data_IF_286388553373
#
_entry.id   IF_286388553373
#
_cell.length_a   1.000
_cell.length_b   1.000
_cell.length_c   1.000
_cell.angle_alpha   90.00
_cell.angle_beta   90.00
_cell.angle_gamma   90.00
#
_symmetry.space_group_name_H-M   'P 1'
#
loop_
_entity.id
_entity.type
_entity.pdbx_description
1 polymer ?
#
# COMPACT_ATOMS: atom_id res chain seq x y z
N UNK A 1 -36.11 -7.49 41.98
CA UNK A 1 -34.62 -7.27 40.98
C UNK A 1 -34.81 -7.49 39.39
N UNK A 2 -34.33 -6.37 38.90
CA UNK A 2 -33.79 -6.71 37.41
C UNK A 2 -32.74 -7.11 37.13
N UNK A 3 -32.82 -7.87 36.57
CA UNK A 3 -31.72 -9.05 36.16
C UNK A 3 -30.48 -7.82 35.05
N UNK A 4 -30.15 -7.53 35.48
CA UNK A 4 -29.27 -6.59 34.36
C UNK A 4 -28.63 -7.91 33.51
N UNK A 5 -29.30 -8.25 32.70
CA UNK A 5 -28.76 -8.84 31.19
C UNK A 5 -27.19 -8.20 30.60
N UNK A 6 -26.61 -8.95 30.87
CA UNK A 6 -25.15 -8.31 30.48
C UNK A 6 -25.59 -8.68 28.72
N UNK A 7 -25.83 -7.64 27.92
CA UNK A 7 -25.65 -7.39 26.71
C UNK A 7 -24.17 -8.31 26.22
N UNK A 8 -24.27 -9.43 25.91
CA UNK A 8 -23.15 -10.00 25.08
C UNK A 8 -22.70 -9.11 24.02
N UNK A 9 -21.29 -9.03 24.37
CA UNK A 9 -20.77 -7.72 23.06
C UNK A 9 -20.41 -8.65 22.01
N UNK A 10 -21.07 -7.96 21.19
CA UNK A 10 -20.82 -9.04 19.83
C UNK A 10 -19.62 -9.44 19.03
N UNK A 11 -19.49 -10.50 18.67
CA UNK A 11 -18.01 -11.73 18.48
C UNK A 11 -17.33 -10.65 16.83
N UNK A 12 -16.26 -10.58 16.81
CA UNK A 12 -15.84 -9.74 15.60
C UNK A 12 -14.55 -10.98 15.25
N UNK A 13 -14.30 -11.14 14.09
CA UNK A 13 -13.33 -11.63 13.61
C UNK A 13 -12.66 -10.72 12.10
N UNK A 14 -11.48 -10.14 11.80
CA UNK A 14 -11.03 -9.63 10.63
C UNK A 14 -9.95 -10.50 10.14
N UNK A 15 -10.03 -10.82 8.94
CA UNK A 15 -8.86 -11.42 8.24
C UNK A 15 -7.92 -10.57 8.17
N UNK A 16 -6.38 -10.91 8.08
CA UNK A 16 -5.18 -10.36 7.72
C UNK A 16 -5.04 -11.31 6.87
N UNK A 17 -4.97 -10.56 5.24
CA UNK A 17 -4.46 -11.68 3.98
C UNK A 17 -3.38 -11.09 3.73
N UNK A 18 -2.00 -12.20 4.04
CA UNK A 18 -0.60 -12.55 4.15
C UNK A 18 -0.42 -13.30 2.43
N UNK A 19 0.45 -12.71 1.69
CA UNK A 19 1.35 -13.33 0.70
C UNK A 19 2.44 -13.44 0.89
N UNK A 20 3.02 -13.37 1.64
CA UNK A 20 4.75 -13.07 2.64
C UNK A 20 4.83 -12.95 3.55
N UNK A 21 5.99 -13.05 4.20
CA UNK A 21 6.29 -12.92 5.91
C UNK A 21 6.14 -11.42 5.93
N UNK A 22 5.78 -10.62 7.05
CA UNK A 22 5.76 -9.48 7.32
C UNK A 22 5.10 -9.05 9.23
N UNK A 23 5.11 -8.29 9.36
CA UNK A 23 4.78 -7.95 11.18
C UNK A 23 3.22 -8.78 11.07
N UNK A 24 3.40 -9.93 11.97
CA UNK A 24 2.46 -10.57 12.41
C UNK A 24 1.16 -9.58 13.09
N UNK A 25 0.13 -9.89 12.72
CA UNK A 25 -0.77 -8.30 12.95
C UNK A 25 -2.04 -9.66 13.07
N UNK A 26 -2.20 -10.34 14.67
CA UNK A 26 -2.65 -11.47 15.32
C UNK A 26 -3.31 -11.12 16.70
N UNK A 27 -3.80 -11.13 17.05
CA UNK A 27 -5.09 -11.61 18.23
C UNK A 27 -6.40 -11.83 18.15
N UNK A 28 -6.86 -12.03 19.44
CA UNK A 28 -8.94 -12.55 19.39
C UNK A 28 -9.54 -12.11 18.28
N UNK A 29 -9.19 -11.00 17.84
CA UNK A 29 -10.17 -10.37 16.68
C UNK A 29 -9.10 -10.38 15.57
N UNK A 30 -8.12 -10.40 15.24
CA UNK A 30 -7.02 -10.38 13.81
C UNK A 30 -6.67 -11.42 14.09
N UNK A 31 -7.14 -12.24 12.49
CA UNK A 31 -6.89 -13.61 12.00
C UNK A 31 -6.03 -13.50 10.86
N UNK A 32 -4.74 -13.75 11.08
CA UNK A 32 -3.74 -14.22 9.79
C UNK A 32 -3.96 -15.54 8.79
N UNK A 33 -4.13 -14.80 7.80
CA UNK A 33 -4.66 -15.48 6.53
C UNK A 33 -3.62 -15.64 5.31
N UNK A 34 -3.37 -17.42 4.93
CA UNK A 34 -2.09 -17.09 4.31
C UNK A 34 -2.83 -17.38 2.79
N UNK A 35 -2.92 -16.47 1.81
CA UNK A 35 -3.60 -15.95 0.12
C UNK A 35 -2.89 -16.79 -0.74
N UNK A 36 -3.57 -17.64 -1.34
CA UNK A 36 -3.15 -18.90 -2.56
C UNK A 36 -2.07 -19.28 -1.85
N UNK A 37 -1.98 -20.07 -0.67
CA UNK A 37 -1.44 -21.34 -0.14
C UNK A 37 -1.12 -22.11 -1.13
N UNK A 38 -1.64 -22.73 -1.91
CA UNK A 38 -1.84 -23.88 -3.13
C UNK A 38 -1.32 -23.62 -4.10
N UNK A 39 -0.63 -21.90 -4.31
CA UNK A 39 0.33 -21.86 -5.63
C UNK A 39 1.52 -21.55 -4.90
N UNK A 40 1.93 -21.92 -3.47
CA UNK A 40 3.31 -21.17 -3.03
C UNK A 40 4.24 -21.71 -4.04
N UNK A 41 4.61 -22.63 -4.74
CA UNK A 41 5.09 -22.88 -5.30
C UNK A 41 5.87 -22.58 -6.90
N UNK A 42 4.66 -21.60 -7.14
CA UNK A 42 4.75 -21.17 -8.63
C UNK A 42 5.31 -19.69 -7.88
N UNK A 43 6.06 -18.80 -8.95
CA UNK A 43 6.43 -17.36 -8.38
C UNK A 43 4.99 -16.98 -9.27
N UNK A 44 5.26 -15.53 -7.90
CA UNK A 44 4.15 -14.74 -7.91
C UNK A 44 4.66 -13.15 -8.78
N UNK A 45 3.78 -12.16 -9.05
CA UNK A 45 4.60 -10.67 -8.89
C UNK A 45 5.17 -9.96 -8.60
N UNK A 46 5.74 -10.62 -6.69
CA UNK A 46 6.21 -10.32 -5.78
C UNK A 46 7.93 -11.32 -5.71
N UNK A 47 8.04 -12.32 -7.09
CA UNK A 47 8.55 -12.71 -6.81
C UNK A 47 8.52 -14.70 -5.97
N UNK A 48 9.46 -15.40 -6.02
CA UNK A 48 9.22 -17.13 -5.04
C UNK A 48 9.44 -16.77 -3.82
N UNK A 49 8.72 -17.30 -2.35
CA UNK A 49 8.95 -17.40 -1.40
C UNK A 49 10.04 -18.40 -0.50
N UNK A 50 10.23 -18.18 0.11
CA UNK A 50 11.57 -19.64 0.55
C UNK A 50 10.90 -20.62 1.34
N UNK A 51 11.53 -21.50 1.28
CA UNK A 51 11.27 -22.61 2.16
C UNK A 51 10.88 -22.50 3.87
N UNK A 52 11.92 -21.53 3.93
CA UNK A 52 11.62 -21.17 6.04
C UNK A 52 10.74 -19.98 5.89
N UNK A 53 10.43 -19.36 4.76
CA UNK A 53 9.50 -17.83 5.21
C UNK A 53 8.23 -18.97 4.68
N UNK A 54 7.83 -20.27 3.97
CA UNK A 54 6.70 -20.47 3.81
C UNK A 54 6.03 -21.70 5.24
N UNK A 55 7.28 -22.10 5.75
CA UNK A 55 6.88 -22.60 7.23
C UNK A 55 6.33 -21.86 8.00
N UNK A 56 7.22 -20.60 8.19
CA UNK A 56 6.93 -19.34 9.10
C UNK A 56 5.36 -19.12 9.18
N UNK A 57 5.26 -19.39 7.81
CA UNK A 57 3.87 -18.86 7.33
C UNK A 57 2.38 -19.60 7.85
N UNK A 58 2.82 -20.89 7.47
CA UNK A 58 1.83 -22.00 8.36
C UNK A 58 2.02 -21.98 9.01
N UNK A 59 3.30 -21.95 10.19
CA UNK A 59 2.77 -22.24 11.83
C UNK A 59 2.11 -20.56 12.23
N UNK A 60 2.25 -19.95 11.80
CA UNK A 60 1.56 -18.54 12.26
C UNK A 60 0.43 -18.24 11.94
N UNK A 61 -0.01 -18.64 10.72
CA UNK A 61 -1.61 -18.56 10.04
C UNK A 61 -2.52 -19.25 9.02
N UNK A 62 -4.06 -18.80 8.86
CA UNK A 62 -4.77 -20.10 8.45
C UNK A 62 -4.38 -20.40 7.13
N UNK A 63 -4.97 -21.46 6.40
CA UNK A 63 -4.43 -21.15 5.16
C UNK A 63 -5.73 -21.49 4.13
N UNK A 64 -5.83 -20.38 3.10
CA UNK A 64 -6.78 -20.27 2.43
C UNK A 64 -7.17 -21.45 1.47
N UNK A 65 -5.92 -22.45 1.48
CA UNK A 65 -6.25 -23.66 1.02
C UNK A 65 -7.11 -25.06 1.66
N UNK A 66 -7.73 -24.50 2.71
CA UNK A 66 -8.19 -25.97 3.36
C UNK A 66 -10.18 -25.89 2.92
N UNK A 67 -10.69 -26.91 3.12
CA UNK A 67 -12.16 -26.98 3.32
C UNK A 67 -12.77 -26.71 1.74
N UNK A 68 -14.01 -26.12 1.90
CA UNK A 68 -14.37 -25.44 0.59
C UNK A 68 -13.38 -24.13 -0.09
N UNK A 69 -12.60 -24.28 -0.85
CA UNK A 69 -11.54 -23.20 -1.47
C UNK A 69 -11.80 -23.26 -2.74
N UNK A 70 -11.22 -21.58 -3.17
CA UNK A 70 -10.87 -21.30 -4.36
C UNK A 70 -8.94 -20.84 -4.48
N UNK A 71 -8.24 -21.20 -3.95
CA UNK A 71 -6.57 -20.74 -3.27
C UNK A 71 -5.97 -20.82 -4.69
N UNK A 72 -6.42 -22.02 -5.30
CA UNK A 72 -5.54 -22.04 -7.12
C UNK A 72 -6.07 -21.01 -7.58
N UNK A 73 -7.07 -20.32 -7.80
CA UNK A 73 -7.60 -19.16 -8.09
C UNK A 73 -6.62 -17.77 -8.14
N UNK A 74 -5.85 -18.04 -7.49
CA UNK A 74 -5.03 -16.48 -6.36
C UNK A 74 -4.97 -15.64 -7.15
N UNK A 75 -3.82 -16.34 -8.30
CA UNK A 75 -3.10 -15.66 -9.15
C UNK A 75 -3.88 -14.85 -10.43
N UNK A 76 -5.29 -15.34 -10.30
CA UNK A 76 -6.43 -14.38 -10.67
C UNK A 76 -7.47 -13.55 -10.05
N UNK A 77 -7.86 -14.00 -8.76
CA UNK A 77 -8.86 -13.32 -8.29
C UNK A 77 -7.69 -12.93 -6.37
N UNK A 78 -6.23 -13.42 -6.84
CA UNK A 78 -5.72 -12.09 -5.36
C UNK A 78 -6.47 -12.46 -4.29
N UNK A 79 -6.59 -11.26 -3.19
CA UNK A 79 -7.13 -11.18 -1.79
C UNK A 79 -8.42 -12.23 -1.75
N UNK A 80 -9.40 -11.63 -2.98
CA UNK A 80 -10.95 -12.36 -2.78
C UNK A 80 -10.84 -14.23 -2.55
N UNK A 81 -9.58 -14.92 -2.82
CA UNK A 81 -9.43 -16.31 -2.28
C UNK A 81 -9.42 -16.32 -0.50
N UNK A 82 -8.99 -15.30 0.34
CA UNK A 82 -9.43 -15.23 1.37
C UNK A 82 -10.81 -14.96 1.74
N UNK A 83 -11.37 -14.32 1.33
CA UNK A 83 -12.67 -13.51 1.69
C UNK A 83 -13.52 -14.95 1.13
N UNK A 84 -13.38 -15.87 -0.09
CA UNK A 84 -14.24 -16.87 0.15
C UNK A 84 -14.06 -18.12 0.82
N UNK A 85 -12.74 -17.86 1.09
CA UNK A 85 -12.51 -19.01 2.25
C UNK A 85 -12.97 -18.77 3.33
N UNK A 86 -13.22 -17.91 4.11
CA UNK A 86 -13.97 -16.99 4.96
C UNK A 86 -16.18 -17.63 4.59
N UNK A 87 -15.95 -17.12 3.81
CA UNK A 87 -17.41 -16.92 2.95
C UNK A 87 -17.62 -18.77 3.12
N UNK A 88 -17.03 -19.42 2.88
CA UNK A 88 -17.30 -20.94 2.92
C UNK A 88 -16.58 -21.69 4.01
N UNK A 89 -16.17 -21.01 5.13
CA UNK A 89 -15.71 -21.65 6.22
C UNK A 89 -15.57 -21.22 7.92
N UNK A 90 -17.28 -20.04 7.26
CA UNK A 90 -17.29 -19.62 8.36
C UNK A 90 -17.51 -19.88 9.88
N UNK A 91 -18.50 -21.19 10.12
CA UNK A 91 -17.96 -22.08 11.12
C UNK A 91 -16.65 -21.94 11.76
N UNK A 92 -15.80 -22.32 11.17
CA UNK A 92 -14.65 -22.76 11.39
C UNK A 92 -13.59 -21.11 12.44
N UNK A 93 -14.71 -19.73 11.58
CA UNK A 93 -14.20 -18.65 12.75
C UNK A 93 -14.74 -18.72 13.98
N UNK A 94 -15.66 -19.52 14.23
CA UNK A 94 -16.43 -19.40 15.53
C UNK A 94 -17.74 -18.77 15.20
N UNK A 95 -18.31 -18.56 14.02
CA UNK A 95 -19.47 -17.91 13.68
C UNK A 95 -19.88 -16.57 14.27
N UNK A 96 -18.71 -15.53 14.08
CA UNK A 96 -18.75 -13.96 14.03
C UNK A 96 -19.97 -13.29 14.00
N UNK A 97 -20.26 -12.44 14.83
CA UNK A 97 -21.71 -11.70 14.89
C UNK A 97 -21.18 -10.64 13.08
N UNK A 98 -19.39 -10.51 13.51
CA UNK A 98 -18.94 -9.26 12.59
C UNK A 98 -17.57 -9.99 12.10
N UNK A 99 -17.20 -9.76 10.62
CA UNK A 99 -16.58 -10.38 10.28
C UNK A 99 -15.65 -9.36 9.30
N UNK A 100 -14.26 -9.22 8.87
CA UNK A 100 -13.82 -8.46 8.23
C UNK A 100 -12.37 -8.54 7.64
N UNK A 101 -12.29 -7.81 6.65
CA UNK A 101 -11.10 -8.24 5.75
C UNK A 101 -10.03 -7.04 5.90
N UNK A 102 -8.40 -7.51 6.10
CA UNK A 102 -7.82 -6.14 5.61
C UNK A 102 -6.40 -6.93 5.47
N UNK A 103 -5.51 -5.96 4.42
CA UNK A 103 -4.11 -6.45 4.21
C UNK A 103 -3.21 -6.39 5.25
N UNK A 104 -2.13 -7.10 5.03
CA UNK A 104 -1.19 -7.08 6.16
C UNK A 104 -0.07 -5.68 6.24
N UNK A 105 -0.43 -5.17 5.05
CA UNK A 105 0.24 -3.93 4.93
C UNK A 105 -0.77 -2.52 4.43
N UNK A 106 -2.02 -2.81 4.67
CA UNK A 106 -2.76 -2.12 4.84
C UNK A 106 -4.41 -1.97 5.48
N UNK A 107 -4.09 -1.19 6.36
CA UNK A 107 -5.23 -1.27 7.52
C UNK A 107 -6.27 0.17 7.80
N UNK A 108 -7.24 -0.17 8.71
CA UNK A 108 -8.09 0.92 9.07
C UNK A 108 -7.55 1.57 10.08
N UNK A 109 -7.31 3.24 9.86
CA UNK A 109 -6.91 3.91 11.21
C UNK A 109 -8.21 4.20 11.41
N UNK A 110 -8.07 3.64 13.15
CA UNK A 110 -8.97 3.95 13.80
C UNK A 110 -9.16 4.86 14.97
N UNK A 111 -7.69 5.44 15.64
CA UNK A 111 -7.35 6.65 15.79
C UNK A 111 -6.71 7.52 15.23
N UNK A 112 -7.65 8.54 14.95
CA UNK A 112 -7.65 10.05 13.91
C UNK A 112 -6.76 10.62 14.75
N UNK A 113 -5.79 10.55 15.53
CA UNK A 113 -5.31 11.47 15.78
C UNK A 113 -3.80 11.41 15.43
N UNK A 114 -3.58 10.24 14.90
CA UNK A 114 -2.38 9.96 14.05
C UNK A 114 -2.17 10.96 12.80
N UNK A 115 -3.54 10.75 12.10
CA UNK A 115 -3.69 11.67 10.95
C UNK A 115 -2.52 13.05 10.67
N UNK A 116 -2.91 13.66 11.55
CA UNK A 116 -1.99 15.09 11.70
C UNK A 116 -0.73 15.19 11.28
N UNK A 117 -0.10 13.23 11.38
CA UNK A 117 1.36 13.34 11.77
C UNK A 117 1.96 12.75 10.32
N UNK A 118 0.65 12.06 9.65
CA UNK A 118 1.12 11.32 7.94
C UNK A 118 0.91 12.42 7.32
N UNK A 119 1.43 11.81 5.86
CA UNK A 119 1.29 12.12 4.69
C UNK A 119 0.15 11.35 3.65
N UNK A 120 -0.83 12.06 2.95
CA UNK A 120 -1.46 11.40 1.47
C UNK A 120 0.16 10.75 0.69
N UNK A 121 -0.22 9.74 0.34
CA UNK A 121 0.28 9.26 -0.77
C UNK A 121 0.08 10.25 -1.91
N UNK A 122 0.96 10.75 -2.07
CA UNK A 122 1.10 12.04 -3.45
C UNK A 122 0.11 11.54 -4.32
N UNK A 123 0.53 10.33 -4.97
CA UNK A 123 0.56 9.47 -6.20
C UNK A 123 -1.25 9.50 -6.40
N UNK A 124 -1.68 8.44 -5.45
CA UNK A 124 -2.91 8.07 -4.93
C UNK A 124 -4.01 8.73 -4.23
N UNK A 125 -3.46 9.49 -3.07
CA UNK A 125 -4.60 10.19 -2.18
C UNK A 125 -5.22 9.38 -1.45
N UNK A 126 -5.15 8.01 -1.52
CA UNK A 126 -6.08 6.81 -1.13
C UNK A 126 -5.58 6.66 0.11
N UNK A 127 -4.26 6.77 -0.17
CA UNK A 127 -3.82 6.10 1.36
C UNK A 127 -3.09 7.07 2.53
N UNK A 128 -2.73 6.90 3.48
CA UNK A 128 -2.07 7.65 4.54
C UNK A 128 -0.39 6.49 4.50
N UNK A 129 0.55 7.20 4.21
CA UNK A 129 1.82 6.51 4.07
C UNK A 129 2.11 6.59 5.40
N UNK A 130 2.50 5.09 5.74
CA UNK A 130 3.03 4.80 7.04
C UNK A 130 4.96 4.42 6.51
N UNK A 131 5.45 5.26 7.19
CA UNK A 131 6.68 4.30 6.63
C UNK A 131 7.53 3.29 7.21
N UNK A 132 6.56 2.80 8.67
CA UNK A 132 7.28 1.71 9.15
C UNK A 132 6.55 1.47 9.94
N UNK A 133 6.29 0.01 10.51
CA UNK A 133 5.75 -0.07 12.02
C UNK A 133 5.65 0.33 12.97
N UNK A 134 5.34 0.76 14.03
CA UNK A 134 6.01 1.29 15.10
C UNK A 134 4.40 1.21 16.43
N UNK A 135 4.81 0.81 18.01
CA UNK A 135 3.93 1.02 18.86
C UNK A 135 2.74 1.44 18.52
N UNK A 136 3.01 3.03 18.19
CA UNK A 136 1.88 4.10 17.84
C UNK A 136 0.85 3.57 16.77
N UNK A 137 1.34 3.33 15.89
CA UNK A 137 0.52 2.81 14.19
C UNK A 137 -0.31 1.95 15.08
N UNK A 138 0.89 0.61 15.61
CA UNK A 138 0.27 -0.42 16.18
C UNK A 138 -0.95 -0.18 16.81
N UNK A 139 -1.27 0.52 18.06
CA UNK A 139 -2.31 0.87 18.75
C UNK A 139 -3.78 1.49 18.08
N UNK A 140 -2.74 2.55 17.08
CA UNK A 140 -3.66 3.45 16.06
C UNK A 140 -4.67 2.07 15.21
N UNK A 141 -4.23 1.02 14.43
CA UNK A 141 -5.24 0.21 13.91
C UNK A 141 -5.41 -1.03 14.30
N UNK A 142 -5.59 -1.20 15.83
CA UNK A 142 -5.70 -2.22 16.67
C UNK A 142 -7.43 -2.39 17.02
N UNK A 143 -8.27 -3.50 16.25
CA UNK A 143 -9.51 -3.25 16.30
C UNK A 143 -10.20 -3.07 18.04
N UNK A 144 -9.85 -3.92 18.51
CA UNK A 144 -9.44 -4.14 19.72
C UNK A 144 -9.92 -2.76 20.79
N UNK A 145 -9.34 -1.80 20.23
CA UNK A 145 -9.17 -0.50 21.16
C UNK A 145 -10.61 0.42 21.18
N UNK A 146 -11.15 0.33 19.97
CA UNK A 146 -11.92 0.96 18.83
C UNK A 146 -13.15 -0.03 18.47
N UNK A 147 -13.73 -0.96 19.38
CA UNK A 147 -15.05 -1.81 19.21
C UNK A 147 -16.67 -0.81 19.03
N UNK A 148 -16.87 0.65 19.33
CA UNK A 148 -17.68 1.32 19.46
C UNK A 148 -17.45 2.12 17.78
N UNK A 149 -16.19 2.11 17.17
CA UNK A 149 -16.08 2.14 15.70
C UNK A 149 -16.55 1.31 14.76
N UNK A 150 -17.30 0.29 15.66
CA UNK A 150 -17.37 -1.02 14.56
C UNK A 150 -18.84 -1.80 14.98
N UNK A 151 -19.23 -1.97 16.71
CA UNK A 151 -20.27 -2.36 16.69
C UNK A 151 -21.65 -1.94 16.87
N UNK A 152 -21.65 -0.18 16.69
CA UNK A 152 -22.48 0.49 15.99
C UNK A 152 -22.80 0.48 14.55
N UNK A 153 -22.10 0.06 13.96
CA UNK A 153 -22.52 0.04 12.06
C UNK A 153 -22.68 -1.32 11.92
N UNK A 154 -23.40 -1.21 10.65
CA UNK A 154 -23.57 -2.26 9.85
C UNK A 154 -22.79 -2.75 8.85
N UNK A 155 -21.91 -1.67 8.48
CA UNK A 155 -20.72 -1.91 7.52
C UNK A 155 -19.51 -1.13 7.88
N UNK A 156 -18.19 -0.91 8.17
CA UNK A 156 -16.88 -0.18 7.71
C UNK A 156 -16.17 -0.30 7.31
N UNK A 157 -16.12 0.38 6.11
CA UNK A 157 -14.81 0.28 5.36
C UNK A 157 -13.87 1.61 4.93
N UNK A 158 -13.04 1.97 3.64
CA UNK A 158 -12.37 2.73 3.89
C UNK A 158 -13.17 4.13 3.39
N UNK A 159 -12.68 5.08 3.64
CA UNK A 159 -12.57 6.50 2.75
C UNK A 159 -12.88 6.02 1.11
N UNK A 160 -14.23 6.64 0.45
CA UNK A 160 -14.19 6.18 -0.89
C UNK A 160 -12.57 7.19 -0.96
N UNK A 161 -11.93 6.42 -2.46
CA UNK A 161 -11.40 6.69 -3.15
C UNK A 161 -11.66 7.78 -3.91
N UNK A 162 -11.39 9.42 -4.22
CA UNK A 162 -11.72 10.27 -5.73
C UNK A 162 -10.25 10.58 -6.12
N UNK A 163 -10.20 10.05 -7.37
CA UNK A 163 -8.84 10.62 -8.05
C UNK A 163 -8.78 11.68 -8.20
N UNK A 164 -8.23 12.38 -7.46
CA UNK A 164 -7.93 13.69 -6.77
C UNK A 164 -7.12 14.52 -8.16
N UNK A 165 -7.63 15.69 -8.18
CA UNK A 165 -7.28 16.81 -9.48
C UNK A 165 -5.93 16.80 -9.82
N UNK A 166 -4.37 16.06 -9.21
CA UNK A 166 -3.69 16.30 -10.05
C UNK A 166 -3.15 15.45 -10.83
N UNK A 167 -3.51 13.68 -11.26
CA UNK A 167 -3.84 13.30 -12.04
C UNK A 167 -4.55 13.63 -12.98
N UNK A 168 -5.80 14.04 -12.49
CA UNK A 168 -6.73 14.89 -13.46
C UNK A 168 -6.41 16.19 -14.01
N UNK A 169 -5.70 16.92 -13.08
CA UNK A 169 -4.96 18.13 -14.13
C UNK A 169 -3.36 18.17 -14.74
N UNK A 170 -2.87 17.49 -14.76
CA UNK A 170 -2.08 16.82 -15.75
C UNK A 170 -2.80 16.14 -16.97
N UNK A 171 -3.73 15.42 -16.83
CA UNK A 171 -4.58 14.70 -17.77
C UNK A 171 -5.80 15.75 -18.79
N UNK A 172 -6.07 16.57 -18.04
CA UNK A 172 -7.20 17.59 -18.54
C UNK A 172 -6.28 17.96 -19.56
N UNK A 173 -5.01 17.82 -19.81
CA UNK A 173 -3.89 18.62 -20.66
C UNK A 173 -4.17 17.68 -22.06
N UNK A 174 -4.48 16.11 -21.74
CA UNK A 174 -4.68 15.38 -22.93
C UNK A 174 -6.58 15.25 -23.66
N UNK A 175 -7.67 16.10 -23.01
CA UNK A 175 -8.79 16.20 -23.20
C UNK A 175 -9.41 14.99 -23.20
N UNK A 176 -9.45 13.70 -22.25
CA UNK A 176 -9.84 12.48 -22.52
C UNK A 176 -10.71 12.33 -21.47
N UNK A 177 -12.38 11.99 -21.90
CA UNK A 177 -13.38 12.08 -20.64
C UNK A 177 -12.99 10.39 -19.61
N UNK A 178 -12.97 10.98 -18.68
CA UNK A 178 -12.62 9.35 -17.95
C UNK A 178 -13.90 8.83 -17.29
N UNK A 179 -14.28 7.74 -17.75
CA UNK A 179 -15.43 6.75 -17.01
C UNK A 179 -14.15 5.65 -16.43
N UNK A 180 -15.17 4.60 -15.68
CA UNK A 180 -14.52 3.75 -15.40
C UNK A 180 -13.52 2.70 -15.73
N UNK A 181 -13.54 2.85 -17.16
CA UNK A 181 -12.54 2.23 -18.36
C UNK A 181 -11.74 2.53 -18.41
N UNK A 182 -11.69 4.29 -18.67
CA UNK A 182 -10.21 4.42 -18.52
C UNK A 182 -9.59 4.05 -17.49
N UNK A 183 -10.04 4.83 -16.29
CA UNK A 183 -8.97 4.42 -14.57
C UNK A 183 -8.69 3.20 -15.39
N UNK A 184 -9.73 1.66 -15.37
CA UNK A 184 -8.82 0.81 -15.08
C UNK A 184 -7.55 1.12 -16.43
N UNK A 185 -7.71 1.25 -17.32
CA UNK A 185 -6.56 1.64 -18.08
C UNK A 185 -5.53 2.11 -17.63
N UNK A 186 -5.85 2.86 -16.63
CA UNK A 186 -3.96 3.41 -15.80
C UNK A 186 -3.11 2.51 -15.28
N UNK A 187 -4.52 0.82 -14.81
CA UNK A 187 -3.10 -0.14 -14.30
C UNK A 187 -3.28 -1.01 -15.51
N UNK A 188 -3.82 -0.90 -16.56
CA UNK A 188 -3.59 -1.94 -17.65
C UNK A 188 -3.91 -2.01 -19.14
N UNK A 189 -3.24 -2.46 -20.18
CA UNK A 189 -3.58 -1.84 -21.73
C UNK A 189 -4.90 -2.28 -22.14
N UNK A 190 -5.26 -3.40 -21.54
CA UNK A 190 -6.07 -4.35 -22.01
C UNK A 190 -7.73 -4.21 -21.62
N UNK A 191 -8.20 -4.15 -19.90
CA UNK A 191 -9.11 -4.11 -19.67
C UNK A 191 -10.43 -4.02 -19.90
N UNK A 192 -10.97 -2.95 -20.40
CA UNK A 192 -12.00 -2.91 -21.16
C UNK A 192 -12.89 -3.86 -21.91
N UNK A 193 -12.66 -4.90 -22.27
CA UNK A 193 -13.48 -6.10 -22.30
C UNK A 193 -14.01 -6.97 -20.69
N UNK A 194 -13.65 -6.87 -19.80
CA UNK A 194 -13.39 -7.13 -18.76
C UNK A 194 -14.93 -6.46 -18.05
N UNK A 195 -14.80 -5.26 -18.45
CA UNK A 195 -15.66 -3.90 -17.44
C UNK A 195 -16.90 -4.21 -18.78
N UNK A 196 -17.03 -4.41 -20.09
CA UNK A 196 -17.74 -4.73 -21.07
C UNK A 196 -18.55 -6.20 -20.31
N UNK A 197 -18.18 -7.08 -20.25
CA UNK A 197 -18.60 -8.36 -19.61
C UNK A 197 -19.19 -7.99 -18.12
N UNK A 198 -18.61 -7.06 -17.45
CA UNK A 198 -19.65 -7.04 -15.59
C UNK A 198 -20.54 -6.15 -16.09
N UNK A 199 -20.94 -4.94 -17.38
CA UNK A 199 -21.78 -4.81 -17.63
C UNK A 199 -23.20 -5.17 -17.99
N UNK A 200 -22.44 -6.14 -19.26
CA UNK A 200 -23.11 -7.53 -19.87
C UNK A 200 -24.01 -7.99 -18.60
N UNK A 201 -23.31 -8.83 -17.29
CA UNK A 201 -23.94 -10.15 -16.85
C UNK A 201 -24.72 -8.88 -15.87
N UNK A 202 -24.66 -7.84 -15.46
CA UNK A 202 -25.60 -6.55 -14.69
C UNK A 202 -26.36 -6.55 -15.26
N UNK A 203 -26.85 -6.35 -16.46
CA UNK A 203 -27.44 -5.91 -17.79
C UNK A 203 -28.50 -7.15 -18.02
N UNK A 204 -28.22 -8.39 -17.86
CA UNK A 204 -28.87 -9.23 -18.20
C UNK A 204 -28.88 -10.59 -17.10
N UNK A 205 -28.77 -10.46 -16.02
CA UNK A 205 -28.87 -11.35 -15.08
C UNK A 205 -29.99 -10.77 -13.61
N UNK A 206 -31.08 -11.07 -14.02
CA UNK A 206 -32.10 -10.65 -13.29
C UNK A 206 -31.89 -10.78 -12.01
N UNK A 207 -31.18 -11.49 -10.81
CA UNK A 207 -30.74 -11.08 -9.86
C UNK A 207 -29.77 -9.82 -9.56
N UNK A 208 -29.08 -9.53 -10.74
CA UNK A 208 -28.15 -8.42 -10.48
C UNK A 208 -28.86 -7.22 -10.62
N UNK A 209 -30.09 -6.87 -11.23
CA UNK A 209 -30.73 -5.74 -12.18
C UNK A 209 -30.16 -4.21 -10.90
N UNK A 210 -30.79 -4.45 -10.13
CA UNK A 210 -30.47 -3.33 -9.06
C UNK A 210 -29.34 -2.97 -8.64
N UNK A 211 -28.12 -3.99 -9.26
CA UNK A 211 -26.43 -3.31 -9.12
C UNK A 211 -26.61 -2.72 -10.71
N UNK A 212 -26.75 -2.73 -11.85
CA UNK A 212 -27.15 -2.40 -13.20
C UNK A 212 -27.18 -0.67 -12.68
N UNK A 213 -28.21 -0.30 -12.00
CA UNK A 213 -28.64 1.18 -12.20
C UNK A 213 -27.48 1.32 -11.25
N UNK A 214 -27.11 0.94 -10.35
CA UNK A 214 -25.68 1.41 -9.44
C UNK A 214 -24.71 1.60 -10.24
N UNK A 215 -24.25 0.85 -10.78
CA UNK A 215 -23.08 0.57 -11.53
C UNK A 215 -22.85 2.00 -12.63
N UNK A 216 -24.28 1.70 -13.29
CA UNK A 216 -24.48 2.89 -14.51
C UNK A 216 -24.23 4.44 -13.83
N UNK A 217 -24.63 4.79 -12.38
CA UNK A 217 -24.16 6.21 -11.66
C UNK A 217 -22.44 6.31 -11.86
N UNK A 218 -21.87 4.87 -11.58
CA UNK A 218 -20.19 5.11 -10.98
C UNK A 218 -19.65 4.62 -12.79
N UNK A 219 -19.79 4.57 -14.06
CA UNK A 219 -19.90 4.36 -15.24
C UNK A 219 -18.57 5.52 -15.50
N UNK A 220 -18.95 7.12 -15.49
CA UNK A 220 -18.84 8.22 -15.45
C UNK A 220 -18.19 8.73 -13.99
N UNK A 221 -18.29 8.24 -13.28
CA UNK A 221 -17.66 8.70 -11.97
C UNK A 221 -16.58 7.77 -11.03
N UNK A 222 -15.53 8.09 -11.27
CA UNK A 222 -14.68 7.08 -10.97
C UNK A 222 -14.12 7.55 -9.17
N UNK A 223 -15.46 6.90 -8.26
CA UNK A 223 -15.49 6.86 -7.09
C UNK A 223 -15.28 5.47 -6.72
N UNK A 224 -14.40 4.84 -5.80
CA UNK A 224 -14.33 3.08 -5.59
C UNK A 224 -13.71 3.21 -3.61
N UNK A 225 -14.65 2.28 -3.39
CA UNK A 225 -13.92 1.65 -2.24
C UNK A 225 -12.69 0.54 -2.74
N UNK A 226 -11.28 1.40 -2.85
CA UNK A 226 -10.21 -0.04 -2.99
C UNK A 226 -9.69 -0.94 -2.19
N UNK A 227 -8.98 -2.16 -2.90
CA UNK A 227 -8.47 -2.91 -1.81
C UNK A 227 -9.49 -4.48 -1.14
N UNK A 228 -10.74 -4.01 -1.57
CA UNK A 228 -12.12 -5.37 -0.55
C UNK A 228 -12.32 -5.27 0.74
N UNK A 229 -11.39 -3.90 1.28
CA UNK A 229 -11.45 -3.73 2.49
C UNK A 229 -12.46 -3.31 3.40
N UNK A 230 -13.27 -4.58 4.65
CA UNK A 230 -14.58 -4.35 4.72
C UNK A 230 -14.75 -4.95 6.35
N UNK A 231 -15.31 -4.54 7.47
CA UNK A 231 -16.00 -5.07 8.57
C UNK A 231 -17.59 -4.79 8.46
N UNK A 232 -18.22 -6.21 8.15
CA UNK A 232 -19.84 -6.41 8.02
C UNK A 232 -20.27 -6.88 9.34
N UNK A 233 -21.52 -7.06 9.52
CA UNK A 233 -22.40 -7.77 10.35
C UNK A 233 -22.57 -9.15 9.01
N UNK A 234 -22.50 -10.54 9.71
CA UNK A 234 -22.66 -11.90 8.66
C UNK A 234 -23.61 -11.66 8.03
N UNK A 235 -24.64 -10.86 7.78
CA UNK A 235 -25.86 -11.36 7.03
C UNK A 235 -25.28 -10.35 5.80
N UNK A 236 -24.76 -9.38 6.20
CA UNK A 236 -24.23 -8.45 4.81
C UNK A 236 -23.21 -8.95 4.11
N UNK A 237 -22.24 -9.75 5.13
CA UNK A 237 -20.65 -10.59 4.20
C UNK A 237 -21.40 -11.39 3.19
N UNK A 238 -22.60 -12.19 4.04
CA UNK A 238 -23.32 -14.00 3.27
C UNK A 238 -23.88 -12.80 1.82
N UNK A 239 -24.62 -11.85 1.70
CA UNK A 239 -24.98 -10.71 0.76
C UNK A 239 -24.02 -10.83 -0.05
N UNK A 240 -23.38 -9.80 0.08
CA UNK A 240 -21.75 -9.24 -0.27
C UNK A 240 -20.92 -10.77 -0.85
N UNK A 241 -20.74 -11.70 -0.65
CA UNK A 241 -20.26 -12.38 -0.73
C UNK A 241 -20.83 -13.31 -2.22
N UNK A 242 -21.96 -13.59 -1.72
CA UNK A 242 -23.45 -14.38 -3.20
C UNK A 242 -23.41 -13.22 -4.60
N UNK A 243 -22.96 -11.96 -4.13
CA UNK A 243 -23.11 -10.92 -5.24
C UNK A 243 -21.42 -11.01 -6.32
N UNK A 244 -20.92 -10.60 -4.82
CA UNK A 244 -19.30 -10.83 -5.64
C UNK A 244 -18.75 -12.27 -6.28
N UNK A 245 -18.84 -13.17 -5.96
CA UNK A 245 -18.64 -14.73 -6.28
C UNK A 245 -19.70 -14.97 -7.67
N UNK A 246 -20.64 -14.53 -7.68
CA UNK A 246 -21.65 -15.12 -8.85
C UNK A 246 -20.77 -13.53 -10.09
N UNK A 247 -20.74 -13.00 -10.04
CA UNK A 247 -20.00 -11.82 -11.10
C UNK A 247 -19.01 -12.66 -11.27
N UNK A 248 -17.68 -12.45 -10.26
CA UNK A 248 -16.55 -12.74 -10.64
C UNK A 248 -16.07 -14.22 -11.23
N UNK A 249 -16.83 -14.94 -10.95
CA UNK A 249 -16.49 -16.76 -11.50
C UNK A 249 -16.90 -16.55 -12.76
N UNK A 250 -18.71 -15.53 -13.54
CA UNK A 250 -18.91 -15.40 -14.56
C UNK A 250 -18.02 -14.71 -15.34
N UNK A 251 -17.18 -13.67 -14.49
CA UNK A 251 -16.07 -12.87 -15.69
C UNK A 251 -15.26 -13.95 -15.83
N UNK A 252 -14.67 -14.72 -14.91
CA UNK A 252 -13.18 -15.29 -15.22
C UNK A 252 -13.72 -16.40 -15.84
N UNK A 253 -14.75 -17.40 -16.02
CA UNK A 253 -15.02 -18.28 -17.22
C UNK A 253 -14.87 -17.75 -18.35
N UNK A 254 -15.67 -16.76 -18.63
CA UNK A 254 -15.42 -16.18 -19.86
C UNK A 254 -14.08 -15.00 -20.10
N UNK A 255 -13.28 -15.31 -19.52
CA UNK A 255 -12.17 -14.59 -20.16
C UNK A 255 -10.78 -16.08 -19.82
N UNK A 256 -11.07 -17.40 -19.09
CA UNK A 256 -10.41 -17.59 -18.86
C UNK A 256 -9.31 -18.12 -19.61
N UNK A 257 -8.98 -18.44 -20.84
CA UNK A 257 -8.19 -19.00 -21.67
C UNK A 257 -7.30 -17.75 -22.10
N UNK A 258 -7.94 -16.40 -22.59
CA UNK A 258 -7.18 -15.16 -22.23
C UNK A 258 -6.25 -15.25 -21.33
N UNK A 259 -6.35 -14.94 -19.68
CA UNK A 259 -6.18 -14.50 -19.12
C UNK A 259 -4.96 -16.07 -18.51
N UNK A 260 -5.24 -16.95 -19.42
CA UNK A 260 -4.07 -18.45 -18.93
C UNK A 260 -3.28 -18.51 -19.43
N UNK A 261 -3.53 -17.91 -20.70
CA UNK A 261 -2.02 -17.72 -22.00
C UNK A 261 -1.59 -16.28 -21.99
N UNK A 262 -2.09 -15.11 -21.29
CA UNK A 262 -1.41 -13.90 -20.93
C UNK A 262 0.19 -14.06 -20.29
N UNK A 263 1.31 -13.96 -20.39
CA UNK A 263 2.45 -13.85 -19.68
C UNK A 263 2.58 -13.17 -18.42
N UNK A 264 1.84 -11.93 -18.64
CA UNK A 264 1.94 -10.90 -17.53
C UNK A 264 1.07 -11.05 -16.56
N UNK A 265 2.02 -11.32 -15.11
CA UNK A 265 1.13 -11.70 -13.83
C UNK A 265 0.10 -10.24 -13.84
N UNK A 266 0.28 -8.90 -14.19
CA UNK A 266 -0.49 -8.19 -13.49
C UNK A 266 -1.45 -8.24 -14.44
N UNK A 267 -1.38 -8.34 -15.94
CA UNK A 267 -2.79 -8.76 -16.62
C UNK A 267 -3.34 -9.90 -15.93
N UNK A 268 -3.00 -11.18 -15.54
CA UNK A 268 -3.72 -12.08 -15.02
C UNK A 268 -5.12 -11.80 -13.60
N UNK A 269 -4.61 -10.50 -13.06
CA UNK A 269 -5.13 -9.90 -11.74
C UNK A 269 -6.12 -9.12 -12.52
N UNK A 270 -6.72 -9.01 -13.63
CA UNK A 270 -8.03 -8.38 -14.05
C UNK A 270 -8.69 -8.58 -13.57
N UNK A 271 -9.29 -10.22 -13.14
CA UNK A 271 -10.62 -10.32 -12.41
C UNK A 271 -10.59 -9.83 -11.17
N UNK A 272 -9.79 -9.50 -10.29
CA UNK A 272 -9.74 -9.11 -8.91
C UNK A 272 -9.80 -7.91 -8.61
N UNK A 273 -9.37 -6.70 -9.25
CA UNK A 273 -9.25 -5.33 -10.19
C UNK A 273 -10.94 -5.12 -10.06
N UNK A 274 -11.50 -6.18 -10.93
CA UNK A 274 -13.33 -5.63 -10.69
C UNK A 274 -14.02 -6.07 -9.36
N UNK A 275 -13.34 -6.84 -8.83
CA UNK A 275 -14.16 -7.37 -7.21
C UNK A 275 -13.87 -5.81 -6.67
N UNK A 276 -12.90 -4.64 -6.63
CA UNK A 276 -13.14 -3.46 -6.02
C UNK A 276 -14.42 -2.43 -6.43
N UNK A 277 -14.93 -3.02 -8.05
CA UNK A 277 -16.15 -1.85 -8.58
C UNK A 277 -17.24 -2.57 -7.72
N UNK A 278 -17.39 -4.40 -7.80
CA UNK A 278 -18.58 -5.21 -7.64
C UNK A 278 -18.55 -4.50 -5.78
N UNK A 279 -17.51 -4.74 -5.14
CA UNK A 279 -17.56 -3.77 -3.63
C UNK A 279 -17.77 -2.81 -3.58
N UNK A 280 -17.90 -1.91 -4.58
CA UNK A 280 -18.38 -0.18 -4.67
C UNK A 280 -19.55 -0.48 -5.29
N UNK A 281 -20.21 -0.91 -5.54
CA UNK A 281 -21.56 -1.24 -6.31
C UNK A 281 -22.15 -1.54 -5.21
N UNK A 282 -21.81 -2.56 -4.00
CA UNK A 282 -22.43 -3.28 -2.86
C UNK A 282 -22.76 -2.43 -1.95
N UNK A 283 -21.51 -1.66 -1.29
CA UNK A 283 -21.58 -0.47 -0.48
C UNK A 283 -22.50 0.71 -0.49
N UNK A 284 -22.41 0.73 -1.98
CA UNK A 284 -23.11 2.05 -2.76
C UNK A 284 -24.86 1.67 -2.61
N UNK A 285 -25.19 0.33 -2.86
CA UNK A 285 -26.29 -0.15 -2.50
C UNK A 285 -27.21 0.21 -1.22
N UNK A 286 -26.20 -0.81 -0.17
CA UNK A 286 -26.36 -0.55 0.96
C UNK A 286 -26.37 0.54 1.75
N UNK A 287 -25.90 2.02 1.20
CA UNK A 287 -26.24 3.44 1.59
C UNK A 287 -27.47 3.68 1.04
N UNK A 288 -28.14 3.49 -0.03
CA UNK A 288 -29.44 3.54 -0.77
C UNK A 288 -30.44 2.96 0.10
N UNK A 289 -30.04 1.83 1.09
CA UNK A 289 -31.06 1.44 1.92
C UNK A 289 -30.95 1.62 3.44
N UNK A 290 -30.36 2.50 3.36
CA UNK A 290 -30.47 3.17 5.09
C UNK A 290 -29.45 2.13 5.77
N UNK A 291 -28.10 1.67 5.75
CA UNK A 291 -27.42 1.06 6.49
C UNK A 291 -26.61 1.90 7.00
N UNK A 292 -26.39 1.50 8.17
CA UNK A 292 -25.19 2.53 9.08
C UNK A 292 -24.21 2.52 8.63
N UNK A 293 -23.23 2.84 8.10
CA UNK A 293 -21.68 2.66 7.29
C UNK A 293 -20.61 4.12 7.91
N UNK A 294 -19.63 3.08 8.51
CA UNK A 294 -18.43 3.62 8.93
C UNK A 294 -17.54 3.58 7.92
N UNK A 295 -16.91 5.36 7.56
CA UNK A 295 -16.06 4.94 6.87
C UNK A 295 -14.37 5.21 7.22
N UNK A 296 -13.15 5.03 7.75
CA UNK A 296 -12.61 5.20 8.05
C UNK A 296 -10.75 5.51 7.34
N UNK A 297 -9.96 5.99 7.46
CA UNK A 297 -8.89 6.56 6.60
C UNK A 297 -8.19 5.37 6.54
N UNK A 298 -7.05 4.95 5.45
CA UNK A 298 -6.61 3.82 5.13
C UNK A 298 -5.21 4.30 5.05
N UNK A 299 -4.44 3.19 5.76
CA UNK A 299 -2.69 3.42 5.31
C UNK A 299 -2.09 2.20 4.92
N UNK A 300 -1.24 2.93 4.36
CA UNK A 300 -0.05 1.79 3.52
C UNK A 300 0.87 1.90 4.04
N UNK A 301 1.91 0.50 4.66
CA UNK A 301 2.98 0.32 5.28
C UNK A 301 4.04 0.44 4.27
N UNK A 302 4.69 1.22 3.81
CA UNK A 302 6.21 1.41 3.11
C UNK A 302 7.02 0.46 3.19
N UNK A 303 6.93 0.12 4.82
CA UNK A 303 7.93 -0.70 5.41
C UNK A 303 7.58 -1.72 6.57
N UNK A 304 7.26 -3.19 6.02
CA UNK A 304 6.34 -4.30 6.77
C UNK A 304 7.27 -4.74 7.67
N UNK A 305 8.44 -4.44 7.83
CA UNK A 305 10.21 -4.87 8.55
C UNK A 305 9.61 -4.21 10.05
N UNK A 306 9.86 -4.58 11.18
CA UNK A 306 9.99 -3.87 12.66
C UNK A 306 11.10 -2.80 12.70
N UNK A 307 11.32 -2.18 13.53
CA UNK A 307 12.14 -1.17 13.39
C UNK A 307 13.68 -1.36 13.90
N UNK A 308 13.68 -2.80 13.61
CA UNK A 308 15.16 -3.31 13.98
C UNK A 308 15.73 -3.95 13.03
N UNK A 309 14.99 -3.66 11.81
CA UNK A 309 16.21 -4.27 10.62
C UNK A 309 16.09 -3.46 9.24
N UNK A 310 15.40 -1.99 9.09
CA UNK A 310 15.44 -1.46 8.25
C UNK A 310 16.28 -0.17 8.00
N UNK A 311 17.79 -0.28 7.59
CA UNK A 311 18.48 0.46 7.11
C UNK A 311 17.68 1.57 6.36
N UNK A 312 17.35 2.78 6.86
CA UNK A 312 16.33 3.24 5.86
C UNK A 312 17.09 4.45 5.18
N UNK A 313 16.43 4.19 3.63
CA UNK A 313 16.51 5.11 2.74
C UNK A 313 15.48 6.20 3.10
N UNK A 314 15.64 7.40 4.33
CA UNK A 314 14.61 7.79 4.50
C UNK A 314 14.00 9.10 3.19
N UNK A 315 13.21 9.85 3.28
CA UNK A 315 12.85 10.75 2.23
C UNK A 315 12.24 11.52 2.90
N UNK A 316 12.10 12.16 4.13
CA UNK A 316 12.36 13.31 5.19
C UNK A 316 13.05 13.55 6.37
N UNK A 317 13.77 12.49 6.76
CA UNK A 317 15.02 12.48 7.80
C UNK A 317 15.53 13.25 7.85
N UNK A 318 17.07 13.34 9.01
CA UNK A 318 18.05 14.00 8.67
C UNK A 318 19.27 13.52 8.02
N UNK A 319 18.96 12.09 7.67
CA UNK A 319 19.85 11.44 7.00
C UNK A 319 18.90 11.84 5.45
N UNK A 320 18.18 11.73 5.26
CA UNK A 320 17.64 11.97 3.66
C UNK A 320 18.27 13.45 3.68
N UNK A 321 18.23 14.60 4.81
CA UNK A 321 18.80 15.93 4.25
C UNK A 321 20.27 16.12 4.20
N UNK A 322 21.33 14.99 4.83
CA UNK A 322 22.40 14.94 4.73
C UNK A 322 22.71 14.23 3.31
N UNK A 323 22.10 13.34 3.15
CA UNK A 323 22.18 12.68 1.49
C UNK A 323 21.85 13.87 0.51
N UNK A 324 20.72 14.55 0.76
CA UNK A 324 20.25 15.52 -0.01
C UNK A 324 21.51 16.46 -0.21
N UNK A 325 22.28 17.02 0.96
CA UNK A 325 23.53 17.83 0.71
C UNK A 325 24.50 17.62 -0.56
N UNK A 326 24.75 18.51 -0.85
CA UNK A 326 25.69 18.56 -2.49
C UNK A 326 26.62 18.25 -2.03
N UNK A 327 27.66 17.71 -0.75
CA UNK A 327 28.83 17.23 -0.25
C UNK A 327 28.63 15.48 -0.54
N UNK A 328 27.25 14.79 -0.18
CA UNK A 328 27.08 13.76 -0.75
C UNK A 328 26.24 13.19 -2.01
N UNK A 329 26.10 14.27 -2.42
CA UNK A 329 25.65 13.68 -3.98
C UNK A 329 26.82 13.95 -4.76
N UNK A 330 27.99 14.66 -4.35
CA UNK A 330 28.93 14.86 -5.43
C UNK A 330 30.14 13.48 -5.06
N UNK A 331 30.18 13.17 -4.00
CA UNK A 331 30.93 11.55 -3.37
C UNK A 331 30.26 10.38 -3.76
N UNK A 332 28.81 10.33 -3.67
CA UNK A 332 28.15 9.56 -4.63
C UNK A 332 28.49 8.99 -6.19
N UNK A 333 28.51 10.02 -7.03
CA UNK A 333 28.91 9.98 -7.91
C UNK A 333 30.73 10.07 -8.24
N UNK A 334 31.52 10.02 -7.02
CA UNK A 334 32.60 10.01 -7.31
C UNK A 334 33.10 8.47 -7.04
N UNK A 335 32.60 8.25 -6.06
CA UNK A 335 32.52 6.43 -5.95
C UNK A 335 31.98 5.48 -6.42
N UNK A 336 30.84 5.98 -7.73
CA UNK A 336 30.51 5.65 -8.58
C UNK A 336 31.50 5.26 -9.76
N UNK A 337 32.08 6.30 -9.68
CA UNK A 337 32.88 6.42 -10.97
C UNK A 337 34.39 5.42 -10.88
N UNK A 338 34.00 3.76 -11.80
CA UNK A 338 34.99 2.66 -11.34
C UNK A 338 35.36 2.77 -12.82
N UNK A 339 35.16 3.02 -14.26
CA UNK A 339 35.30 2.81 -15.87
C UNK A 339 35.98 3.82 -15.70
N UNK A 340 36.32 3.98 -17.44
CA UNK A 340 36.84 5.12 -18.19
C UNK A 340 35.57 5.50 -18.59
N UNK A 341 34.95 4.98 -18.72
CA UNK A 341 33.05 5.65 -19.12
C UNK A 341 32.77 6.51 -18.13
N UNK A 342 32.55 5.90 -17.03
CA UNK A 342 31.90 6.76 -15.89
C UNK A 342 33.31 8.05 -15.78
N UNK A 343 33.88 7.62 -16.02
CA UNK A 343 35.08 8.99 -15.54
C UNK A 343 34.73 10.09 -17.05
N UNK A 344 34.82 9.91 -17.52
CA UNK A 344 34.45 11.21 -18.98
C UNK A 344 33.11 11.72 -18.68
N UNK A 345 32.16 10.86 -18.11
CA UNK A 345 30.84 11.71 -17.44
C UNK A 345 30.50 12.26 -16.36
N UNK A 346 31.74 11.81 -15.56
CA UNK A 346 31.63 12.34 -14.19
C UNK A 346 31.47 13.85 -14.11
N UNK A 347 32.06 14.87 -14.82
CA UNK A 347 32.00 16.54 -15.17
C UNK A 347 31.46 16.73 -15.26
N UNK A 348 30.29 15.93 -16.41
CA UNK A 348 29.33 16.29 -16.77
C UNK A 348 28.14 16.17 -15.46
N UNK A 349 28.01 15.00 -15.00
CA UNK A 349 27.26 14.81 -13.81
C UNK A 349 27.15 15.57 -12.63
N UNK A 350 28.54 15.47 -12.40
CA UNK A 350 28.87 16.76 -11.08
C UNK A 350 28.23 18.36 -11.53
N UNK A 351 28.33 18.43 -12.57
CA UNK A 351 27.74 20.36 -12.89
C UNK A 351 26.46 20.06 -12.93
N UNK A 352 25.71 19.18 -12.91
CA UNK A 352 24.40 19.10 -13.28
C UNK A 352 24.00 18.86 -12.06
N UNK A 353 24.50 17.97 -10.96
CA UNK A 353 24.06 18.11 -9.78
C UNK A 353 24.28 19.45 -8.98
N UNK A 354 25.57 20.17 -9.05
CA UNK A 354 25.66 21.31 -8.69
C UNK A 354 24.73 22.18 -9.25
N UNK A 355 24.15 21.88 -10.64
CA UNK A 355 23.34 23.24 -10.67
C UNK A 355 21.96 23.18 -10.36
N UNK A 356 21.16 21.78 -10.49
CA UNK A 356 19.87 21.31 -9.67
C UNK A 356 19.89 21.38 -8.39
N UNK A 357 20.76 21.13 -7.32
CA UNK A 357 21.05 21.98 -5.73
C UNK A 357 20.80 23.25 -5.65
N UNK A 358 21.43 23.92 -6.91
CA UNK A 358 21.45 25.37 -6.66
C UNK A 358 20.15 25.88 -7.10
N UNK A 359 19.34 25.52 -8.31
CA UNK A 359 18.33 25.65 -8.51
C UNK A 359 17.13 25.74 -7.27
N UNK A 360 17.04 24.02 -6.65
CA UNK A 360 16.49 23.62 -5.31
C UNK A 360 16.57 24.87 -4.36
N UNK A 361 17.88 24.54 -4.54
CA UNK A 361 18.15 25.63 -3.10
C UNK A 361 17.54 27.14 -2.82
N UNK A 362 17.61 27.60 -4.01
CA UNK A 362 16.68 28.73 -4.58
C UNK A 362 15.71 28.88 -4.50
N UNK A 363 14.89 27.88 -4.76
CA UNK A 363 13.36 27.79 -4.68
C UNK A 363 12.74 27.53 -3.22
N UNK A 364 13.85 26.85 -2.18
CA UNK A 364 13.97 26.72 -1.15
C UNK A 364 13.83 28.32 0.02
N UNK A 365 14.72 28.61 -0.75
CA UNK A 365 15.03 30.33 0.48
C UNK A 365 13.70 31.01 -0.36
N UNK A 366 13.44 31.20 -1.40
CA UNK A 366 12.19 31.53 -1.60
C UNK A 366 10.86 31.62 -1.20
N UNK A 367 10.70 30.24 -0.80
CA UNK A 367 9.66 29.91 -0.66
C UNK A 367 9.70 30.19 1.18
N UNK A 368 10.47 30.01 2.21
CA UNK A 368 11.46 30.25 3.43
C UNK A 368 11.06 31.91 3.72
N UNK A 369 11.31 32.47 2.64
CA UNK A 369 11.17 34.07 2.29
C UNK A 369 9.42 34.75 2.26
N UNK A 370 8.96 34.02 1.71
CA UNK A 370 7.64 33.79 1.45
C UNK A 370 6.15 33.33 3.03
N UNK A 371 6.56 32.38 3.03
CA UNK A 371 6.30 32.12 5.09
C UNK A 371 6.70 31.31 5.75
N UNK A 372 7.63 31.69 6.58
CA UNK A 372 8.16 30.98 7.61
C UNK A 372 7.76 29.44 7.81
N UNK A 373 6.52 28.83 7.86
CA UNK A 373 5.75 28.06 7.88
C UNK A 373 6.57 26.88 6.86
N UNK A 374 7.27 26.99 5.59
CA UNK A 374 8.12 26.54 5.09
C UNK A 374 9.22 26.44 5.28
N UNK A 375 9.93 26.96 6.39
CA UNK A 375 10.99 26.33 7.47
C UNK A 375 11.38 24.81 7.77
N UNK A 376 12.06 24.07 7.47
CA UNK A 376 12.65 22.67 7.97
C UNK A 376 13.53 23.04 9.10
N UNK A 377 12.64 22.00 9.94
CA UNK A 377 13.52 21.62 11.78
C UNK A 377 14.94 22.02 10.98
N UNK A 378 15.58 22.40 12.47
CA UNK A 378 16.67 22.26 12.30
C UNK A 378 17.52 20.33 12.20
N UNK A 379 18.27 19.79 12.01
CA UNK A 379 18.12 18.82 12.16
C UNK A 379 18.66 17.90 13.31
N UNK A 380 19.07 18.52 13.92
CA UNK A 380 19.03 17.92 15.68
C UNK A 380 17.12 17.52 16.08
N UNK A 381 16.56 18.15 15.62
CA UNK A 381 14.99 17.83 15.71
C UNK A 381 14.83 16.75 15.27
N UNK A 382 15.46 16.11 14.25
CA UNK A 382 14.79 14.63 13.64
C UNK A 382 15.33 13.48 14.25
N UNK A 383 14.16 12.57 14.68
CA UNK A 383 15.08 11.44 15.35
C UNK A 383 15.89 10.47 15.28
N UNK A 384 16.16 10.33 13.65
CA UNK A 384 17.23 9.80 12.87
C UNK A 384 18.70 10.78 12.81
N UNK A 385 18.88 12.29 14.14
CA UNK A 385 19.90 12.66 13.38
C UNK A 385 21.00 12.38 14.29
N UNK A 386 21.69 11.26 14.67
CA UNK A 386 22.87 10.79 15.50
C UNK A 386 23.15 10.02 14.07
N UNK A 387 22.28 9.14 13.05
CA UNK A 387 23.01 8.52 12.16
C UNK A 387 23.24 9.08 10.90
N UNK A 388 22.36 10.39 10.98
CA UNK A 388 22.90 11.44 9.53
C UNK A 388 24.42 12.10 10.31
N UNK A 389 24.76 12.00 11.50
CA UNK A 389 26.16 12.07 11.68
C UNK A 389 26.77 11.49 11.54
N UNK A 390 26.70 10.09 11.76
CA UNK A 390 27.32 8.90 11.32
C UNK A 390 27.47 8.83 9.66
N UNK A 391 26.49 9.50 9.14
CA UNK A 391 26.69 9.46 7.75
C UNK A 391 27.50 10.86 6.60
N UNK A 392 27.49 11.64 7.47
CA UNK A 392 28.95 13.35 7.71
C UNK A 392 30.38 12.20 7.76
N UNK A 393 30.39 10.75 8.79
CA UNK A 393 31.83 10.55 8.87
C UNK A 393 32.02 9.49 7.63
N UNK A 394 31.37 8.97 6.90
CA UNK A 394 31.28 7.95 5.58
C UNK A 394 31.93 9.00 4.83
N UNK A 395 33.13 7.77 4.12
CA UNK A 395 34.01 7.96 2.72
C UNK A 395 33.19 9.23 2.18
N UNK A 396 31.66 8.54 1.16
CA UNK A 396 30.78 9.38 0.39
C UNK A 396 30.80 10.74 0.91
N UNK A 397 30.25 11.04 2.10
CA UNK A 397 30.62 12.22 2.93
C UNK A 397 31.61 13.14 2.53
N UNK A 398 32.92 11.97 2.95
CA UNK A 398 34.42 13.26 2.92
C UNK A 398 34.49 13.55 1.75
N UNK A 399 34.55 12.78 0.84
CA UNK A 399 35.14 12.51 -1.05
C UNK A 399 34.69 13.63 -1.36
N UNK A 400 33.42 14.49 -1.26
CA UNK A 400 32.36 14.96 -2.09
C UNK A 400 32.74 16.19 -1.25
N UNK A 401 32.79 16.55 0.30
CA UNK A 401 33.08 17.50 0.48
C UNK A 401 34.22 18.14 0.46
N UNK A 402 35.48 17.02 0.33
CA UNK A 402 36.70 17.34 -0.11
C UNK A 402 36.72 18.07 -1.63
N UNK A 403 36.25 17.33 -2.00
CA UNK A 403 35.85 18.06 -3.82
C UNK A 403 35.38 19.23 -3.69
N UNK A 404 34.62 19.51 -2.84
CA UNK A 404 34.09 21.44 -2.93
C UNK A 404 34.55 21.88 -2.94
N UNK A 405 35.69 21.47 -1.20
CA UNK A 405 36.29 22.34 -0.52
C UNK A 405 37.92 22.81 -1.60
N UNK A 406 38.31 21.70 -1.63
CA UNK A 406 39.23 21.91 -3.06
C UNK A 406 39.19 21.24 -4.24
N UNK A 407 38.72 21.39 -5.34
CA UNK A 407 37.89 20.52 -6.63
C UNK A 407 39.78 20.18 -7.26
N UNK A 408 40.69 21.34 -7.57
CA UNK A 408 41.76 21.14 -8.34
C UNK A 408 42.48 20.57 -7.44
N UNK A 409 43.03 20.38 -6.41
CA UNK A 409 43.80 19.57 -5.69
C UNK A 409 43.13 17.99 -5.00
N UNK A 410 42.08 18.03 -5.37
CA UNK A 410 41.30 16.76 -4.68
C UNK A 410 42.10 15.37 -5.20
N UNK A 411 42.51 15.21 -6.29
CA UNK A 411 42.87 13.75 -6.53
C UNK A 411 44.46 13.36 -5.82
N UNK A 412 44.90 14.29 -5.38
CA UNK A 412 46.16 13.96 -4.32
C UNK A 412 45.55 14.13 -2.83
N UNK A 413 44.68 14.86 -2.74
CA UNK A 413 43.84 14.26 -0.68
C UNK A 413 42.99 13.28 -1.09
N UNK A 414 42.61 12.27 -2.29
CA UNK A 414 41.79 10.86 -1.90
C UNK A 414 42.56 10.22 -1.52
N UNK A 415 44.02 9.58 -1.62
CA UNK A 415 44.42 8.31 -1.09
C UNK A 415 44.51 8.53 0.97
N UNK A 416 44.50 9.97 1.03
CA UNK A 416 45.22 10.65 2.48
C UNK A 416 43.25 10.38 3.33
N UNK A 417 42.71 10.69 2.45
CA UNK A 417 41.13 10.95 3.19
C UNK A 417 40.38 8.90 3.09
N UNK A 418 40.75 8.56 2.36
CA UNK A 418 40.53 7.13 2.32
C UNK A 418 41.23 6.14 3.86
N UNK A 419 42.67 6.27 4.00
CA UNK A 419 43.61 6.55 4.81
C UNK A 419 42.90 6.71 6.07
N UNK A 420 42.52 7.89 6.41
CA UNK A 420 41.66 8.25 7.94
C UNK A 420 40.66 7.83 8.28
N UNK A 421 39.62 7.72 6.67
CA UNK A 421 38.57 7.04 7.57
C UNK A 421 38.53 5.37 7.51
N UNK A 422 39.47 4.78 6.47
CA UNK A 422 40.15 3.20 7.03
C UNK A 422 40.08 3.13 8.56
N UNK A 423 40.97 3.90 8.89
CA UNK A 423 41.78 4.01 10.32
C UNK A 423 40.84 4.44 11.35
N UNK A 424 39.70 4.93 11.16
CA UNK A 424 38.42 4.87 11.90
C UNK A 424 37.49 4.16 11.95
N UNK A 425 37.37 2.94 11.05
CA UNK A 425 36.71 1.77 11.11
C UNK A 425 37.01 0.44 12.31
N UNK A 426 38.38 0.99 13.15
CA UNK A 426 38.75 -0.36 13.66
C UNK A 426 38.97 0.39 15.20
N UNK A 427 38.19 1.58 15.88
CA UNK A 427 37.67 1.60 17.30
C UNK A 427 36.36 1.41 17.36
#
# INVERSE_FOLDING_TARGET
>A
MKENEKKIKPSIKILVGYHKPAELLKDDILTPIHLGRALITEASKDGNISKDDYKWMCENMIGDDTGDNISYLNRYLNELTGIYWAWKNYDKLGNPDYIGYVHYRRNFIFDENIISQLRFDLFHNYFMDIPYINTRYKNAVKPAYFLDKIINFDIVTGKKFYPNNYLMNNLKCLKVDYNLKEYMLTFHPEPKKYIDTLYFILENDVNLKEYCDIAQQFYNKVEIYPCNMFIMKKKLFFQYCEILFNILFKVYFLHKNDLHNNPDLFYKRAVAYLGEFVTTFFIEKQKQTNAAIQELYLSFLLNCETEYNVNFNYSTGAVYRVENQLSYKIGKILINTKDIKSILKAPIEIIMSVLEHKRKSKIYQTLVNIDKKYAMPPLESYSDFHEALRLKEHLTYKLGKSFLDNPYVFIFKVKKIYKEWKNNKGV
#
